data_IF_447195260005
#
_entry.id   IF_447195260005
#
_cell.length_a   1.000
_cell.length_b   1.000
_cell.length_c   1.000
_cell.angle_alpha   90.00
_cell.angle_beta   90.00
_cell.angle_gamma   90.00
#
_symmetry.space_group_name_H-M   'P 1'
#
loop_
_entity.id
_entity.type
_entity.pdbx_description
1 polymer ?
#
# COMPACT_ATOMS: atom_id res chain seq x y z
N UNK A 1 9.82 -0.39 -0.65
CA UNK A 1 9.95 -0.48 -0.07
C UNK A 1 10.16 1.64 0.76
N UNK A 2 9.00 1.69 1.54
CA UNK A 2 8.83 3.32 1.32
C UNK A 2 10.19 3.99 2.23
N UNK A 3 10.24 4.95 2.08
CA UNK A 3 11.25 5.84 2.72
C UNK A 3 11.56 7.53 2.83
N UNK A 4 10.69 7.50 3.94
CA UNK A 4 10.20 9.18 3.87
C UNK A 4 10.95 9.99 4.84
N UNK A 5 10.78 10.99 4.79
CA UNK A 5 11.97 12.18 5.12
C UNK A 5 11.08 12.79 6.48
N UNK A 6 10.96 12.12 7.62
CA UNK A 6 10.37 13.42 8.82
C UNK A 6 9.91 14.90 8.77
N UNK A 7 10.91 15.42 8.38
CA UNK A 7 10.74 17.18 8.81
C UNK A 7 9.92 17.42 7.36
N UNK A 8 10.17 16.48 5.96
CA UNK A 8 9.01 16.35 4.91
C UNK A 8 7.32 15.81 5.77
N UNK A 9 7.22 15.06 6.30
CA UNK A 9 5.70 14.55 6.98
C UNK A 9 5.17 15.77 7.79
N UNK A 10 6.33 16.66 8.35
CA UNK A 10 5.90 17.23 9.33
C UNK A 10 5.26 18.34 8.67
N UNK A 11 6.08 19.18 7.83
CA UNK A 11 5.61 20.17 6.81
C UNK A 11 4.51 19.74 5.72
N UNK A 12 4.24 18.76 5.90
CA UNK A 12 2.80 18.48 4.63
C UNK A 12 1.66 17.67 6.17
N UNK A 13 2.08 18.29 7.41
CA UNK A 13 0.81 17.68 8.36
C UNK A 13 0.21 16.47 8.06
N UNK A 14 1.40 15.40 7.51
CA UNK A 14 0.86 14.10 7.26
C UNK A 14 1.45 12.77 8.58
N UNK A 15 1.74 13.44 9.17
CA UNK A 15 1.99 12.71 10.49
C UNK A 15 1.21 11.67 11.05
N UNK A 16 -0.21 12.39 11.07
CA UNK A 16 -0.81 11.04 11.67
C UNK A 16 -1.21 10.52 10.88
N UNK A 17 -1.70 10.61 9.65
CA UNK A 17 -1.67 9.52 8.68
C UNK A 17 -0.81 8.68 8.38
N UNK A 18 0.49 8.57 8.39
CA UNK A 18 1.92 8.02 8.22
C UNK A 18 1.53 6.79 9.66
N UNK A 19 1.08 7.16 10.41
CA UNK A 19 1.31 6.75 12.09
C UNK A 19 0.11 5.79 12.10
N UNK A 20 -1.11 6.03 11.35
CA UNK A 20 -2.53 5.62 11.28
C UNK A 20 -2.41 4.16 10.10
N UNK A 21 -1.98 4.70 9.32
CA UNK A 21 -1.50 3.51 8.31
C UNK A 21 -0.58 2.78 8.53
N UNK A 22 0.51 2.91 9.50
CA UNK A 22 1.13 1.91 10.03
C UNK A 22 0.80 0.93 11.26
N UNK A 23 -0.02 1.51 11.90
CA UNK A 23 -1.24 0.78 12.91
C UNK A 23 -2.09 -0.34 11.89
N UNK A 24 -2.69 0.24 11.12
CA UNK A 24 -3.60 -0.39 10.12
C UNK A 24 -3.17 -1.37 9.40
N UNK A 25 -1.85 -1.47 8.84
CA UNK A 25 -0.88 -2.13 8.49
C UNK A 25 -0.58 -3.61 9.57
N UNK A 26 -0.28 -2.96 10.37
CA UNK A 26 -0.39 -4.21 11.51
C UNK A 26 -1.23 -5.10 12.19
N UNK A 27 -2.48 -3.89 12.04
CA UNK A 27 -4.01 -4.98 12.53
C UNK A 27 -4.58 -5.86 10.79
N UNK A 28 -4.00 -5.39 10.02
CA UNK A 28 -4.48 -6.05 8.88
C UNK A 28 -4.18 -7.07 8.58
N UNK A 29 -4.87 -8.20 8.56
CA UNK A 29 -4.44 -9.54 7.94
C UNK A 29 -5.51 -10.26 6.77
N UNK A 30 -4.76 -9.75 5.60
CA UNK A 30 -6.16 -10.53 4.32
C UNK A 30 -5.04 -10.52 3.11
N UNK A 31 -5.85 -11.12 2.32
CA UNK A 31 -4.58 -12.39 1.30
C UNK A 31 -4.74 -10.96 0.20
N UNK A 32 -5.86 -10.10 0.13
CA UNK A 32 -5.23 -8.83 -1.09
C UNK A 32 -4.77 -7.51 -0.29
N UNK A 33 -4.42 -7.48 0.91
CA UNK A 33 -3.85 -6.97 1.82
C UNK A 33 -2.05 -7.24 1.59
N UNK A 34 -1.57 -5.60 1.43
CA UNK A 34 0.69 -6.18 1.70
C UNK A 34 0.71 -6.00 3.45
N UNK A 35 1.25 -7.44 3.53
CA UNK A 35 1.75 -7.35 5.11
C UNK A 35 2.66 -6.73 5.44
N UNK A 36 2.75 -6.22 6.35
CA UNK A 36 3.82 -5.17 6.93
C UNK A 36 4.73 -6.23 8.00
N UNK A 37 6.04 -6.26 7.70
CA UNK A 37 7.30 -7.02 8.21
C UNK A 37 7.92 -6.32 9.19
N UNK A 38 7.66 -5.64 8.86
CA UNK A 38 8.34 -4.66 10.03
C UNK A 38 8.75 -3.35 9.93
N UNK A 39 8.98 -1.83 10.49
CA UNK A 39 8.68 -0.73 10.69
C UNK A 39 9.46 -0.16 11.69
N UNK A 40 10.45 0.56 11.17
CA UNK A 40 11.57 1.62 11.76
C UNK A 40 11.40 2.68 11.85
N UNK A 41 12.58 3.25 12.49
CA UNK A 41 12.89 5.29 12.43
C UNK A 41 13.80 4.92 12.88
N UNK A 42 14.77 5.92 11.98
CA UNK A 42 16.17 7.14 12.54
C UNK A 42 15.80 8.37 12.91
N UNK A 43 16.51 9.08 13.07
CA UNK A 43 16.55 10.31 13.99
C UNK A 43 15.72 11.17 12.22
N UNK A 44 15.71 10.96 11.32
CA UNK A 44 15.55 12.29 10.06
C UNK A 44 14.41 10.81 8.97
N UNK A 45 14.29 9.83 9.27
CA UNK A 45 13.84 9.01 8.80
C UNK A 45 12.83 7.99 8.89
N UNK A 46 11.44 7.31 8.26
CA UNK A 46 10.64 6.58 8.92
C UNK A 46 10.93 5.33 7.60
N UNK A 47 11.15 4.37 8.08
CA UNK A 47 10.72 2.72 6.95
C UNK A 47 10.26 1.89 7.14
N UNK A 48 9.28 1.34 6.07
CA UNK A 48 8.39 0.34 7.03
C UNK A 48 8.78 -0.69 5.49
N UNK A 49 8.93 -1.81 6.14
CA UNK A 49 9.19 -3.06 5.00
C UNK A 49 8.22 -4.06 5.02
N UNK A 50 7.38 -4.30 3.58
CA UNK A 50 6.25 -4.34 3.14
C UNK A 50 6.75 -5.83 2.02
N UNK A 51 5.58 -6.98 2.41
CA UNK A 51 6.41 -8.20 1.72
C UNK A 51 5.79 -7.63 0.21
N UNK A 52 7.45 -8.14 -1.09
CA UNK A 52 7.49 -7.96 -1.87
C UNK A 52 6.20 -8.57 -3.29
N UNK A 53 5.29 -8.06 -3.89
CA UNK A 53 4.65 -8.38 -4.88
C UNK A 53 4.98 -8.66 -6.27
N UNK A 54 5.80 -9.40 -6.55
CA UNK A 54 6.15 -9.67 -8.59
C UNK A 54 5.11 -9.32 -8.98
N UNK A 55 4.59 -8.01 -9.57
CA UNK A 55 3.43 -8.01 -10.42
C UNK A 55 3.78 -6.39 -10.80
N UNK A 56 4.37 -5.91 -10.45
CA UNK A 56 4.22 -4.14 -11.14
C UNK A 56 2.85 -3.34 -10.11
N UNK A 57 2.62 -2.51 -10.81
CA UNK A 57 1.33 -1.38 -10.43
C UNK A 57 0.78 -1.82 -11.12
N UNK A 58 -0.78 -1.82 -10.99
CA UNK A 58 -1.90 -2.03 -11.46
C UNK A 58 -2.08 -0.47 -12.69
N UNK A 59 -1.82 0.30 -12.47
CA UNK A 59 -1.29 1.80 -13.11
C UNK A 59 -0.80 1.58 -14.54
N UNK A 60 0.21 0.94 -13.91
CA UNK A 60 1.28 0.64 -15.05
C UNK A 60 0.57 -0.63 -16.07
N UNK A 61 0.24 -1.40 -15.85
CA UNK A 61 -0.77 -2.21 -16.53
C UNK A 61 -1.80 -1.43 -17.39
N UNK A 62 -2.31 -0.62 -17.12
CA UNK A 62 -3.67 0.33 -17.84
C UNK A 62 -3.03 1.23 -18.40
N UNK A 63 -1.86 2.16 -18.31
CA UNK A 63 -1.16 2.74 -19.24
C UNK A 63 -0.68 2.60 -20.31
N UNK A 64 -0.04 1.33 -20.34
CA UNK A 64 0.95 0.49 -20.77
C UNK A 64 0.10 -0.80 -22.19
N UNK A 65 -1.13 -0.94 -21.19
CA UNK A 65 -1.39 -2.15 -22.18
C UNK A 65 -2.66 -1.49 -22.44
N UNK A 66 -3.50 -0.89 -21.79
CA UNK A 66 -5.22 -0.34 -22.26
C UNK A 66 -5.24 -0.81 -21.54
N UNK A 67 -7.20 -0.41 -21.47
CA UNK A 67 -8.15 -0.83 -20.55
C UNK A 67 -8.03 -2.70 -20.78
N UNK A 68 -8.11 -3.03 -19.33
CA UNK A 68 -8.60 -4.16 -19.40
C UNK A 68 -9.78 -5.26 -19.98
N UNK A 69 -9.93 -6.44 -20.53
CA UNK A 69 -10.90 -7.04 -21.03
C UNK A 69 -11.77 -7.31 -19.50
N UNK A 70 -13.13 -7.15 -19.41
CA UNK A 70 -14.44 -7.52 -18.73
C UNK A 70 -13.95 -8.29 -18.11
N UNK A 71 -13.74 -9.78 -17.96
CA UNK A 71 -13.33 -10.65 -17.22
C UNK A 71 -11.95 -10.50 -16.10
N UNK A 72 -11.41 -9.56 -16.67
CA UNK A 72 -10.11 -9.40 -15.92
C UNK A 72 -10.51 -7.86 -15.20
N UNK A 73 -10.97 -7.08 -15.39
CA UNK A 73 -11.55 -6.13 -14.27
C UNK A 73 -12.52 -6.41 -13.47
N UNK A 74 -13.88 -7.45 -13.73
CA UNK A 74 -14.25 -7.95 -12.93
C UNK A 74 -13.37 -8.61 -11.66
N UNK A 75 -12.46 -9.50 -12.01
CA UNK A 75 -11.33 -9.87 -11.16
C UNK A 75 -11.07 -8.80 -10.03
N UNK A 76 -10.44 -8.08 -10.72
CA UNK A 76 -9.87 -6.60 -9.48
C UNK A 76 -10.74 -6.60 -8.58
N UNK A 77 -12.00 -6.13 -9.15
CA UNK A 77 -13.24 -5.53 -8.77
C UNK A 77 -14.02 -6.26 -7.31
N UNK A 78 -14.11 -7.73 -8.22
CA UNK A 78 -14.43 -8.91 -6.54
C UNK A 78 -13.14 -8.81 -5.60
N UNK A 79 -11.78 -8.55 -5.99
CA UNK A 79 -10.56 -8.98 -4.97
C UNK A 79 -11.22 -7.49 -3.75
N UNK A 80 -11.56 -5.94 -4.55
CA UNK A 80 -11.37 -5.37 -4.07
C UNK A 80 -12.87 -5.39 -2.52
N UNK A 81 -13.95 -5.77 -3.49
CA UNK A 81 -15.21 -6.18 -3.09
C UNK A 81 -14.91 -6.33 -1.91
N UNK A 82 -14.66 -7.96 -1.94
CA UNK A 82 -14.19 -8.72 -0.70
C UNK A 82 -13.07 -8.48 0.20
N UNK A 83 -12.54 -7.77 -0.12
CA UNK A 83 -11.52 -7.14 1.32
C UNK A 83 -11.97 -6.18 1.55
N UNK A 84 -13.47 -5.42 1.29
CA UNK A 84 -14.18 -4.25 1.68
C UNK A 84 -15.30 -4.88 2.67
N UNK A 85 -16.02 -6.19 2.57
CA UNK A 85 -16.50 -6.77 3.08
C UNK A 85 -16.22 -7.80 4.56
N UNK A 86 -15.28 -8.15 4.61
CA UNK A 86 -14.37 -8.91 5.94
C UNK A 86 -14.26 -7.58 6.69
#
# INVERSE_FOLDING_TARGET
MPYMNKAEIIKRGSAEHILSEQRLLKEAQHPFIINLRYAFQDDEHLSMILDLKLGGDLRFHLTYKGPFAEPCARLYYMEVAFLLDD
#
